data_IF_169006780758
#
_entry.id   IF_169006780758
#
_cell.length_a   1.000
_cell.length_b   1.000
_cell.length_c   1.000
_cell.angle_alpha   90.00
_cell.angle_beta   90.00
_cell.angle_gamma   90.00
#
_symmetry.space_group_name_H-M   'P 1'
#
loop_
_entity.id
_entity.type
_entity.pdbx_description
1 polymer ?
#
# COMPACT_ATOMS: atom_id res chain seq x y z
N UNK A 1 60.32 -7.19 13.69
CA UNK A 1 59.61 -8.07 13.20
C UNK A 1 59.04 -8.37 12.25
N UNK A 2 58.92 -8.02 10.98
CA UNK A 2 57.81 -8.36 10.05
C UNK A 2 57.11 -9.45 9.75
N UNK A 3 55.91 -10.08 9.57
CA UNK A 3 55.28 -10.76 8.78
C UNK A 3 54.25 -9.74 7.53
N UNK A 4 55.06 -10.85 6.90
CA UNK A 4 54.14 -10.46 5.31
C UNK A 4 53.22 -11.68 5.40
N UNK A 5 52.36 -12.05 5.02
CA UNK A 5 50.61 -12.12 4.64
C UNK A 5 50.91 -12.92 3.34
N UNK A 6 50.83 -14.03 2.91
CA UNK A 6 51.25 -14.33 1.50
C UNK A 6 49.76 -14.47 0.92
N UNK A 7 49.61 -13.56 -0.40
CA UNK A 7 47.99 -14.17 -0.89
C UNK A 7 48.31 -14.85 -2.04
N UNK A 8 47.40 -16.72 -1.79
CA UNK A 8 47.24 -17.56 -2.93
C UNK A 8 46.56 -16.79 -3.53
N UNK A 9 46.04 -16.52 -4.97
CA UNK A 9 45.67 -16.26 -6.43
C UNK A 9 45.12 -17.94 -7.13
N UNK A 10 43.60 -18.41 -6.74
CA UNK A 10 43.61 -19.35 -7.54
C UNK A 10 42.81 -18.65 -8.67
N UNK A 11 43.36 -19.27 -9.81
CA UNK A 11 42.15 -19.22 -11.17
C UNK A 11 41.96 -20.33 -11.26
N UNK A 12 40.20 -20.20 -11.01
CA UNK A 12 39.44 -21.30 -11.86
C UNK A 12 38.96 -21.36 -13.38
N UNK A 13 39.98 -22.22 -14.49
CA UNK A 13 39.27 -22.20 -15.48
C UNK A 13 38.20 -22.87 -16.01
N UNK A 14 36.92 -22.52 -16.56
CA UNK A 14 36.14 -23.17 -16.88
C UNK A 14 36.01 -23.93 -18.52
N UNK A 15 35.61 -24.90 -18.60
CA UNK A 15 35.82 -25.55 -19.87
C UNK A 15 34.04 -25.36 -20.14
N UNK A 16 34.31 -24.41 -21.42
CA UNK A 16 32.68 -24.60 -22.53
C UNK A 16 33.29 -25.83 -23.03
N UNK A 17 31.85 -26.99 -22.55
CA UNK A 17 31.20 -28.13 -23.59
C UNK A 17 30.13 -27.77 -24.73
N UNK A 18 30.28 -27.48 -25.63
CA UNK A 18 29.31 -27.19 -26.68
C UNK A 18 28.54 -29.03 -27.43
N UNK A 19 27.39 -28.77 -26.54
CA UNK A 19 26.54 -29.99 -27.20
C UNK A 19 25.48 -29.33 -28.53
N UNK A 20 25.87 -29.88 -29.42
CA UNK A 20 25.31 -29.80 -30.60
C UNK A 20 23.61 -30.78 -30.47
N UNK A 21 22.43 -30.36 -30.69
CA UNK A 21 21.47 -31.15 -30.61
C UNK A 21 20.56 -31.10 -32.47
N UNK A 22 20.78 -31.66 -32.88
CA UNK A 22 19.88 -32.33 -34.02
C UNK A 22 18.26 -32.10 -33.92
N UNK A 23 18.02 -31.38 -34.87
CA UNK A 23 16.72 -31.26 -35.31
C UNK A 23 16.42 -31.78 -36.05
N UNK A 24 15.24 -33.13 -35.28
CA UNK A 24 14.47 -33.50 -35.93
C UNK A 24 12.90 -33.18 -36.44
N UNK A 25 12.43 -33.01 -38.15
CA UNK A 25 11.45 -32.02 -38.30
C UNK A 25 10.17 -33.56 -38.23
N UNK A 26 8.95 -32.88 -37.44
CA UNK A 26 7.74 -33.17 -37.36
C UNK A 26 6.68 -32.19 -38.20
N UNK A 27 6.42 -32.36 -39.38
CA UNK A 27 5.21 -31.89 -39.88
C UNK A 27 4.06 -32.57 -39.51
N UNK A 28 3.09 -31.35 -38.43
CA UNK A 28 1.95 -31.90 -38.54
C UNK A 28 0.75 -30.78 -39.44
N UNK A 29 0.07 -31.37 -40.19
CA UNK A 29 -1.08 -30.40 -40.88
C UNK A 29 -2.05 -30.62 -40.10
N UNK A 30 -2.44 -29.26 -39.73
CA UNK A 30 -4.10 -29.34 -38.76
C UNK A 30 -4.97 -27.90 -39.81
N UNK A 31 -6.39 -28.27 -40.48
CA UNK A 31 -6.54 -27.52 -41.16
C UNK A 31 -6.85 -26.28 -39.94
N UNK A 32 -6.66 -25.36 -41.08
CA UNK A 32 -6.57 -23.97 -40.63
C UNK A 32 -8.41 -23.63 -39.82
N UNK A 33 -9.06 -23.35 -39.26
CA UNK A 33 -10.35 -23.16 -38.56
C UNK A 33 -10.35 -21.67 -38.78
N UNK A 34 -11.12 -21.35 -40.07
CA UNK A 34 -11.90 -19.87 -40.16
C UNK A 34 -11.95 -19.13 -39.10
N UNK A 35 -12.10 -17.98 -38.91
CA UNK A 35 -12.73 -16.79 -37.53
C UNK A 35 -14.31 -17.11 -37.98
N UNK A 36 -14.83 -17.03 -36.72
CA UNK A 36 -16.35 -16.51 -36.69
C UNK A 36 -16.74 -14.78 -36.63
N UNK A 37 -17.74 -14.75 -37.81
CA UNK A 37 -17.65 -12.82 -37.70
C UNK A 37 -18.15 -12.51 -36.88
N UNK A 38 -18.67 -12.67 -35.50
CA UNK A 38 -19.44 -12.01 -34.94
C UNK A 38 -19.36 -11.92 -33.49
N UNK A 39 -18.78 -11.55 -33.06
CA UNK A 39 -18.81 -11.11 -31.45
C UNK A 39 -17.75 -9.70 -31.23
N UNK A 40 -19.16 -8.96 -31.34
CA UNK A 40 -18.03 -7.12 -31.05
C UNK A 40 -18.22 -7.15 -29.34
N UNK A 41 -16.92 -6.57 -28.79
CA UNK A 41 -16.44 -6.56 -27.37
C UNK A 41 -17.54 -5.54 -27.28
N UNK A 42 -18.82 -5.51 -26.40
CA UNK A 42 -19.08 -4.71 -25.62
C UNK A 42 -18.26 -4.26 -24.58
N UNK A 43 -17.74 -2.87 -25.27
CA UNK A 43 -16.95 -1.97 -24.18
C UNK A 43 -17.79 -1.73 -22.93
N UNK A 44 -17.28 -2.37 -22.16
CA UNK A 44 -18.40 -1.96 -20.76
C UNK A 44 -17.17 -0.43 -20.48
N UNK A 45 -17.45 0.71 -21.18
CA UNK A 45 -16.76 2.50 -21.16
C UNK A 45 -17.21 2.25 -19.74
N UNK A 46 -16.32 2.24 -18.76
CA UNK A 46 -16.56 2.33 -17.37
C UNK A 46 -17.11 4.30 -17.54
N UNK A 47 -17.81 4.55 -17.70
CA UNK A 47 -18.65 5.81 -17.47
C UNK A 47 -18.09 6.40 -16.17
N UNK A 48 -16.81 7.04 -16.22
CA UNK A 48 -16.31 8.21 -15.68
C UNK A 48 -17.48 9.31 -15.69
N UNK A 49 -18.83 8.97 -14.26
CA UNK A 49 -19.48 9.90 -14.20
C UNK A 49 -18.80 11.36 -13.38
N UNK A 50 -18.65 12.29 -13.49
CA UNK A 50 -17.77 13.39 -12.93
C UNK A 50 -18.55 13.18 -11.42
N UNK A 51 -16.83 13.46 -10.98
CA UNK A 51 -16.32 12.68 -9.70
C UNK A 51 -17.71 13.57 -8.65
N UNK A 52 -18.41 13.10 -7.92
CA UNK A 52 -19.28 14.37 -7.35
C UNK A 52 -18.59 15.21 -6.20
N UNK A 53 -18.52 16.14 -6.36
CA UNK A 53 -17.15 16.97 -5.35
C UNK A 53 -18.14 17.35 -3.95
N UNK A 54 -18.16 16.65 -3.12
CA UNK A 54 -18.58 16.52 -1.54
C UNK A 54 -18.34 17.83 -1.36
N UNK A 55 -19.42 18.09 -0.30
CA UNK A 55 -19.90 19.49 0.06
C UNK A 55 -19.98 19.80 1.71
N UNK A 56 -19.26 20.41 1.70
CA UNK A 56 -18.93 20.41 3.86
C UNK A 56 -20.56 20.44 4.57
N UNK A 57 -19.93 19.08 4.71
CA UNK A 57 -21.45 19.06 6.14
C UNK A 57 -22.26 17.52 5.07
N UNK A 58 -21.89 17.58 4.60
CA UNK A 58 -22.53 16.16 3.38
C UNK A 58 -22.26 15.23 4.20
N UNK A 59 -21.10 14.44 5.45
CA UNK A 59 -20.39 13.22 5.69
C UNK A 59 -19.85 12.41 5.03
N UNK A 60 -19.73 11.67 5.34
CA UNK A 60 -18.24 10.40 4.68
C UNK A 60 -19.93 9.51 4.44
N UNK A 61 -19.79 8.40 3.23
CA UNK A 61 -20.87 7.11 3.33
C UNK A 61 -20.45 6.32 4.54
N UNK A 62 -21.73 5.79 4.93
CA UNK A 62 -21.53 4.72 6.01
C UNK A 62 -21.86 3.72 5.55
N UNK A 63 -21.22 2.86 6.56
CA UNK A 63 -21.46 0.94 5.98
C UNK A 63 -20.44 0.28 4.89
N UNK A 64 -19.62 1.38 4.44
CA UNK A 64 -18.29 1.13 3.45
C UNK A 64 -17.43 -0.60 4.38
N UNK A 65 -16.69 -0.83 3.72
CA UNK A 65 -15.88 -2.23 4.29
C UNK A 65 -14.57 -0.89 4.91
N UNK A 66 -14.02 -1.95 5.93
CA UNK A 66 -12.85 -1.38 6.42
C UNK A 66 -13.20 -0.05 7.59
N UNK A 67 -12.25 0.51 7.60
CA UNK A 67 -12.74 1.45 9.11
C UNK A 67 -13.76 2.64 8.29
N UNK A 68 -14.10 3.03 9.75
CA UNK A 68 -14.77 4.61 9.05
C UNK A 68 -14.06 5.26 8.58
N UNK A 69 -14.77 6.33 7.98
CA UNK A 69 -14.26 7.42 7.68
C UNK A 69 -14.19 8.91 8.04
N UNK A 70 -13.63 9.66 8.50
CA UNK A 70 -13.43 11.05 8.73
C UNK A 70 -14.04 12.19 7.42
N UNK A 71 -15.11 12.87 7.54
CA UNK A 71 -14.75 14.23 6.91
C UNK A 71 -13.95 15.11 7.07
N UNK A 72 -12.97 15.47 6.26
CA UNK A 72 -11.96 16.28 6.23
C UNK A 72 -12.27 17.71 5.36
N UNK A 73 -11.62 18.69 5.64
CA UNK A 73 -11.74 19.90 4.86
C UNK A 73 -10.41 19.95 4.13
N UNK A 74 -11.08 20.83 2.49
CA UNK A 74 -9.95 20.77 1.61
C UNK A 74 -9.87 22.10 1.46
N UNK A 75 -8.66 22.65 1.07
CA UNK A 75 -8.29 23.95 1.22
C UNK A 75 -9.26 24.93 -0.04
N UNK A 76 -9.73 24.17 -0.70
CA UNK A 76 -10.56 24.62 -1.80
C UNK A 76 -12.18 25.14 -1.38
N UNK A 77 -12.34 24.53 0.02
CA UNK A 77 -13.88 24.57 0.40
C UNK A 77 -14.42 23.58 0.51
N UNK A 78 -13.79 22.22 -0.71
CA UNK A 78 -14.57 21.06 -0.61
C UNK A 78 -14.28 20.47 0.82
N UNK A 79 -14.76 19.05 0.72
CA UNK A 79 -14.19 18.13 1.81
C UNK A 79 -14.22 16.67 1.05
N UNK A 80 -13.49 16.05 1.64
CA UNK A 80 -13.20 14.25 1.30
C UNK A 80 -13.14 13.41 2.07
N UNK A 81 -13.28 12.06 2.45
CA UNK A 81 -13.14 11.62 2.96
C UNK A 81 -11.93 10.71 3.35
N UNK A 82 -11.18 10.03 4.61
CA UNK A 82 -9.90 9.15 5.01
C UNK A 82 -10.22 8.52 5.85
N UNK A 83 -9.71 7.17 5.68
CA UNK A 83 -10.29 6.31 6.84
C UNK A 83 -9.34 6.79 8.45
N UNK A 84 -10.23 6.41 9.31
CA UNK A 84 -9.78 7.14 10.63
C UNK A 84 -8.57 6.28 11.33
N UNK A 85 -8.24 4.90 11.08
CA UNK A 85 -7.24 4.01 11.34
C UNK A 85 -6.41 3.68 9.98
N UNK A 86 -5.28 2.79 9.92
CA UNK A 86 -5.17 2.17 8.84
C UNK A 86 -6.19 0.88 8.78
N UNK A 87 -5.97 0.15 7.85
CA UNK A 87 -6.16 -0.61 7.41
C UNK A 87 -5.82 -1.90 8.54
N UNK A 88 -7.20 -2.78 9.47
CA UNK A 88 -6.92 -3.48 9.97
C UNK A 88 -6.65 -5.34 9.52
N UNK A 89 -5.60 -6.36 10.47
CA UNK A 89 -5.75 -7.68 9.38
C UNK A 89 -7.23 -8.06 9.15
N UNK A 90 -8.10 -7.95 10.30
CA UNK A 90 -9.20 -8.64 10.00
C UNK A 90 -10.06 -7.71 9.03
N UNK A 91 -10.17 -6.77 8.98
CA UNK A 91 -10.92 -6.09 7.65
C UNK A 91 -9.97 -6.39 6.32
N UNK A 92 -8.81 -6.92 6.39
CA UNK A 92 -7.80 -7.24 4.87
C UNK A 92 -8.26 -8.27 4.56
N UNK A 93 -9.08 -9.27 5.87
CA UNK A 93 -8.75 -10.77 5.25
C UNK A 93 -10.01 -11.02 5.18
N UNK A 94 -11.07 -9.97 5.46
CA UNK A 94 -12.80 -9.81 4.70
C UNK A 94 -12.52 -9.84 3.03
N UNK A 95 -11.39 -8.94 2.53
CA UNK A 95 -11.50 -8.75 1.04
C UNK A 95 -10.43 -9.93 0.86
N UNK A 96 -9.73 -10.64 1.68
CA UNK A 96 -9.48 -12.17 1.12
C UNK A 96 -10.55 -12.73 0.75
N UNK A 97 -11.16 -12.89 1.40
CA UNK A 97 -12.29 -14.05 1.57
C UNK A 97 -13.03 -13.62 0.64
N UNK A 98 -13.42 -12.33 0.05
CA UNK A 98 -14.22 -11.84 -0.40
C UNK A 98 -13.94 -12.12 -2.60
N UNK A 99 -12.68 -11.84 -2.41
CA UNK A 99 -11.83 -12.02 -3.44
C UNK A 99 -11.66 -13.62 -3.98
N UNK A 100 -12.28 -15.07 -2.46
CA UNK A 100 -12.12 -16.35 -2.72
C UNK A 100 -10.92 -16.79 -2.74
N UNK A 101 -9.93 -15.91 -2.19
CA UNK A 101 -8.68 -16.40 -1.74
C UNK A 101 -9.72 -17.08 -0.17
N UNK A 102 -8.12 -17.42 0.39
CA UNK A 102 -8.00 -18.43 2.12
C UNK A 102 -7.30 -17.44 3.20
N UNK A 103 -7.60 -16.94 4.10
CA UNK A 103 -6.23 -15.81 5.33
C UNK A 103 -5.67 -17.07 5.57
N UNK A 104 -5.76 -18.65 5.43
CA UNK A 104 -4.64 -19.15 5.71
C UNK A 104 -3.70 -19.77 4.35
N UNK A 105 -3.73 -18.98 3.61
CA UNK A 105 -2.63 -18.72 2.39
C UNK A 105 -3.10 -19.79 1.56
N UNK A 106 -3.88 -21.14 1.28
CA UNK A 106 -3.99 -21.85 1.25
C UNK A 106 -4.67 -22.15 -0.61
N UNK A 107 -5.72 -21.04 -0.75
CA UNK A 107 -6.00 -20.14 -2.03
C UNK A 107 -6.12 -18.99 -2.65
N UNK A 108 -5.09 -18.56 -3.57
CA UNK A 108 -4.56 -17.61 -3.77
C UNK A 108 -6.48 -16.77 -4.42
N UNK A 109 -6.20 -15.72 -4.06
CA UNK A 109 -7.40 -14.17 -4.35
C UNK A 109 -7.12 -13.80 -5.75
N UNK A 110 -8.49 -13.77 -6.10
CA UNK A 110 -8.21 -13.40 -7.32
C UNK A 110 -7.92 -12.09 -7.51
N UNK A 111 -6.71 -11.87 -8.57
CA UNK A 111 -6.19 -10.49 -8.68
C UNK A 111 -7.22 -10.01 -10.14
N UNK A 112 -7.95 -10.44 -10.38
CA UNK A 112 -9.03 -9.69 -11.80
C UNK A 112 -8.93 -8.27 -11.27
N UNK A 113 -9.33 -7.21 -12.32
CA UNK A 113 -9.63 -5.93 -12.21
C UNK A 113 -8.65 -4.67 -11.05
N UNK A 114 -7.57 -5.52 -11.38
CA UNK A 114 -6.20 -4.06 -11.09
C UNK A 114 -5.86 -3.77 -11.84
N UNK A 115 -5.33 -2.38 -11.65
CA UNK A 115 -4.79 -1.51 -12.37
C UNK A 115 -3.85 -2.31 -13.43
N UNK A 116 -3.21 -1.57 -14.82
CA UNK A 116 -2.53 -2.24 -16.21
C UNK A 116 -0.92 -2.73 -15.22
N UNK A 117 -0.45 -2.04 -14.42
CA UNK A 117 0.54 -1.84 -13.50
C UNK A 117 0.82 -2.47 -12.84
N UNK A 118 -0.38 -3.38 -12.27
CA UNK A 118 -0.11 -4.23 -11.22
C UNK A 118 -0.65 -5.77 -11.70
N UNK A 119 -0.55 -5.64 -13.22
CA UNK A 119 -0.97 -7.21 -14.02
C UNK A 119 -0.18 -8.38 -13.60
N UNK A 120 0.88 -8.03 -12.88
CA UNK A 120 1.42 -9.31 -12.28
C UNK A 120 1.58 -9.39 -11.21
N UNK A 121 0.61 -8.54 -10.18
CA UNK A 121 0.57 -8.70 -9.28
C UNK A 121 -0.81 -10.11 -8.86
N UNK A 122 -0.48 -11.50 -8.84
CA UNK A 122 -1.11 -12.67 -8.87
C UNK A 122 -1.03 -13.05 -6.94
N UNK A 123 -1.12 -12.46 -6.36
CA UNK A 123 -1.36 -12.53 -5.13
C UNK A 123 -1.92 -11.72 -4.15
N UNK A 124 -2.79 -10.95 -3.10
CA UNK A 124 -3.12 -10.11 -2.02
C UNK A 124 -2.72 -10.90 -0.76
N UNK A 125 -1.94 -12.29 -0.73
CA UNK A 125 -2.02 -12.69 0.33
C UNK A 125 -0.17 -12.35 1.05
N UNK A 126 0.10 -11.98 1.74
CA UNK A 126 1.50 -12.66 2.22
C UNK A 126 2.15 -13.68 0.96
N UNK A 127 3.34 -13.68 0.74
CA UNK A 127 4.22 -14.52 -0.50
C UNK A 127 4.32 -15.91 0.71
N UNK A 128 4.23 -16.55 0.08
CA UNK A 128 4.65 -18.30 0.74
C UNK A 128 5.89 -17.63 1.63
N UNK A 129 5.96 -18.33 2.73
CA UNK A 129 7.32 -18.06 3.40
C UNK A 129 8.48 -18.38 3.00
N UNK A 130 8.99 -18.53 2.10
CA UNK A 130 10.47 -19.08 1.39
C UNK A 130 11.00 -17.41 0.90
N UNK A 131 10.72 -16.08 0.79
CA UNK A 131 11.33 -15.03 0.80
C UNK A 131 11.04 -14.06 1.04
N UNK A 132 10.54 -13.38 2.40
CA UNK A 132 11.05 -12.64 3.27
C UNK A 132 10.34 -13.11 4.76
N UNK A 133 11.46 -13.10 5.60
CA UNK A 133 11.91 -13.49 6.61
C UNK A 133 11.03 -12.46 7.88
N UNK A 134 10.39 -11.22 7.30
CA UNK A 134 9.77 -10.47 8.10
C UNK A 134 8.98 -10.24 8.08
N UNK A 135 7.38 -11.37 7.15
CA UNK A 135 6.68 -10.97 6.62
C UNK A 135 6.10 -12.50 7.53
N UNK A 136 6.72 -13.50 7.72
CA UNK A 136 6.02 -14.61 8.55
C UNK A 136 5.33 -14.69 9.64
N UNK A 137 5.27 -13.70 10.57
CA UNK A 137 4.18 -13.34 12.00
C UNK A 137 3.10 -12.78 11.17
N UNK A 138 3.13 -12.56 10.43
CA UNK A 138 1.70 -11.93 9.26
C UNK A 138 0.88 -13.14 8.79
N UNK A 139 0.79 -14.01 10.36
CA UNK A 139 -0.22 -15.35 10.20
C UNK A 139 -1.83 -15.06 10.01
N UNK A 140 -2.57 -15.58 9.42
CA UNK A 140 -4.23 -15.69 8.98
C UNK A 140 -4.74 -16.21 10.77
N UNK A 141 -5.94 -15.38 11.09
CA UNK A 141 -6.83 -15.54 12.07
C UNK A 141 -6.92 -16.90 12.67
N UNK A 142 -6.24 -18.07 11.68
CA UNK A 142 -6.97 -19.37 12.14
C UNK A 142 -5.47 -19.67 13.74
N UNK A 143 -4.83 -18.78 13.38
CA UNK A 143 -3.66 -18.71 14.46
C UNK A 143 -3.65 -18.32 15.70
N UNK A 144 -4.34 -17.27 15.80
CA UNK A 144 -4.89 -16.42 16.62
C UNK A 144 -6.37 -16.53 17.59
N UNK A 145 -5.97 -17.88 18.36
CA UNK A 145 -7.04 -18.08 19.01
C UNK A 145 -8.09 -17.16 19.69
N UNK A 146 -7.32 -15.76 19.90
CA UNK A 146 -7.98 -14.80 20.71
C UNK A 146 -8.11 -13.60 20.25
N UNK A 147 -8.08 -13.78 19.01
CA UNK A 147 -8.60 -12.53 17.68
C UNK A 147 -7.89 -11.17 17.75
N UNK A 148 -6.75 -11.17 19.18
CA UNK A 148 -6.14 -9.57 19.16
C UNK A 148 -5.51 -9.05 18.01
N UNK A 149 -4.90 -10.13 16.93
CA UNK A 149 -4.11 -9.35 15.90
C UNK A 149 -4.96 -8.93 14.95
N UNK A 150 -6.46 -9.20 15.18
CA UNK A 150 -7.14 -8.95 14.10
C UNK A 150 -7.35 -7.72 14.23
N UNK A 151 -7.70 -6.52 15.03
CA UNK A 151 -7.20 -5.16 15.58
C UNK A 151 -6.19 -4.16 15.11
N UNK A 152 -5.18 -5.40 15.06
CA UNK A 152 -4.04 -4.62 14.35
C UNK A 152 -3.64 -4.05 13.13
N UNK A 153 -3.24 -3.42 12.88
CA UNK A 153 -2.94 -2.83 11.11
C UNK A 153 -2.13 -4.25 10.39
N UNK A 154 -2.73 -4.12 8.90
CA UNK A 154 -2.43 -4.72 8.46
C UNK A 154 -0.80 -4.05 7.83
N UNK A 155 -0.06 -4.98 7.35
CA UNK A 155 1.23 -4.79 7.44
C UNK A 155 1.75 -5.61 6.48
N UNK A 156 2.95 -5.96 5.60
CA UNK A 156 3.20 -6.89 4.39
C UNK A 156 2.40 -7.00 3.23
N UNK A 157 1.52 -5.71 3.06
CA UNK A 157 1.13 -5.62 2.02
C UNK A 157 1.74 -4.29 0.83
N UNK A 158 1.84 -4.90 -0.61
CA UNK A 158 2.07 -3.87 -1.33
C UNK A 158 1.35 -3.17 -2.09
N UNK A 159 2.01 -1.77 -2.64
CA UNK A 159 0.69 -1.04 -3.23
C UNK A 159 -0.14 -1.44 -4.18
N UNK A 160 -0.22 -2.80 -5.02
CA UNK A 160 -1.37 -2.96 -5.80
C UNK A 160 -2.06 -3.70 -4.67
N UNK A 161 -1.50 -4.34 -3.31
CA UNK A 161 -2.95 -4.98 -2.40
C UNK A 161 -3.57 -4.02 -2.11
N UNK A 162 -2.78 -2.79 -1.74
CA UNK A 162 -3.76 -1.51 -0.94
C UNK A 162 -4.57 -0.62 -2.09
N UNK A 163 -4.26 -0.76 -3.71
CA UNK A 163 -5.25 -0.31 -4.21
C UNK A 163 -6.59 -1.01 -4.48
N UNK A 164 -6.09 -2.38 -4.46
CA UNK A 164 -7.23 -3.45 -4.88
C UNK A 164 -8.10 -3.94 -3.94
N UNK A 165 -7.63 -3.60 -2.31
CA UNK A 165 -8.55 -3.46 -1.25
C UNK A 165 -9.47 -2.39 -1.16
N UNK A 166 -8.90 -1.13 -1.39
CA UNK A 166 -9.43 0.28 -1.66
C UNK A 166 -10.72 0.36 -2.39
N UNK A 167 -10.14 -0.33 -3.84
CA UNK A 167 -10.90 0.05 -4.49
C UNK A 167 -12.41 -0.72 -4.24
N UNK A 168 -11.99 -2.13 -3.93
CA UNK A 168 -13.14 -3.52 -3.49
C UNK A 168 -13.63 -2.78 -2.33
N UNK A 169 -13.20 -1.84 -1.39
CA UNK A 169 -13.66 -1.58 -0.50
C UNK A 169 -15.07 -0.05 -0.94
N UNK A 170 -14.93 0.00 -2.04
CA UNK A 170 -16.08 1.12 -2.60
C UNK A 170 -15.10 2.39 -2.48
N UNK A 171 -13.97 2.21 -2.21
CA UNK A 171 -12.82 3.87 -1.75
C UNK A 171 -11.39 3.77 -3.05
N UNK A 172 -10.68 4.65 -2.59
CA UNK A 172 -9.41 4.97 -3.28
C UNK A 172 -8.35 4.79 -2.27
N UNK A 173 -6.96 4.69 -2.55
CA UNK A 173 -5.86 4.59 -1.82
C UNK A 173 -5.31 5.91 -1.77
N UNK A 174 -5.42 6.41 -0.70
CA UNK A 174 -5.17 8.16 -0.59
C UNK A 174 -3.81 8.97 -1.81
N UNK A 175 -4.52 9.68 -2.31
CA UNK A 175 -3.88 10.41 -3.12
C UNK A 175 -4.13 11.75 -3.34
N UNK A 176 -4.20 12.43 -4.51
CA UNK A 176 -4.49 13.99 -4.35
C UNK A 176 -5.71 14.03 -4.15
N UNK A 177 -6.14 15.40 -3.20
CA UNK A 177 -7.49 16.53 -3.67
C UNK A 177 -8.20 16.40 -4.80
N UNK A 178 -9.32 15.81 -4.58
CA UNK A 178 -10.19 15.85 -5.86
C UNK A 178 -10.28 14.91 -7.22
N UNK A 179 -9.02 14.02 -6.74
CA UNK A 179 -9.07 12.49 -7.21
C UNK A 179 -7.75 12.11 -8.09
N UNK A 180 -7.48 11.24 -7.90
CA UNK A 180 -6.44 10.72 -9.16
C UNK A 180 -4.92 10.74 -8.18
N UNK A 181 -3.77 10.32 -8.52
CA UNK A 181 -2.42 10.15 -8.09
C UNK A 181 -2.17 11.82 -7.46
N UNK A 182 -1.28 11.67 -6.13
CA UNK A 182 -0.42 12.67 -6.23
C UNK A 182 0.67 13.01 -6.92
N UNK A 183 1.24 13.81 -7.47
CA UNK A 183 2.38 14.19 -7.97
C UNK A 183 3.66 14.33 -6.88
N UNK A 184 4.49 13.18 -7.99
CA UNK A 184 5.88 13.25 -7.08
C UNK A 184 6.89 14.28 -6.03
N UNK A 185 6.42 15.58 -6.85
CA UNK A 185 6.97 16.99 -6.66
C UNK A 185 5.78 18.03 -5.54
N UNK A 186 4.92 17.46 -5.06
CA UNK A 186 3.80 17.67 -4.25
C UNK A 186 4.09 17.08 -2.99
N UNK A 187 5.00 16.80 -2.08
CA UNK A 187 5.24 15.96 -0.77
C UNK A 187 4.81 16.45 0.00
N UNK A 188 4.96 18.01 0.32
CA UNK A 188 4.62 18.42 1.82
C UNK A 188 3.12 19.56 1.53
N UNK A 189 2.31 19.51 0.82
CA UNK A 189 1.92 20.02 -0.26
C UNK A 189 -0.13 19.81 0.57
N UNK A 190 -0.18 20.39 1.50
CA UNK A 190 -1.43 20.36 2.34
C UNK A 190 -2.89 20.66 1.51
N UNK A 191 -2.66 21.58 0.23
CA UNK A 191 -3.49 21.94 -0.81
C UNK A 191 -3.97 20.89 -1.70
N UNK A 192 -3.16 19.95 -2.24
CA UNK A 192 -3.11 18.77 -2.92
C UNK A 192 -3.25 17.45 -2.73
N UNK A 193 -2.54 16.85 -1.47
CA UNK A 193 -2.67 15.70 -0.95
C UNK A 193 -3.52 15.34 -0.09
N UNK A 194 -3.87 14.27 0.30
CA UNK A 194 -5.18 14.26 1.35
C UNK A 194 -4.40 13.42 2.45
N UNK A 195 -3.76 12.63 1.84
CA UNK A 195 -2.52 11.95 3.57
C UNK A 195 -1.82 13.43 4.30
N UNK A 196 -1.30 14.03 3.78
CA UNK A 196 -0.86 15.10 4.12
C UNK A 196 -1.50 16.12 4.52
N UNK A 197 -2.28 16.77 4.37
CA UNK A 197 -3.31 17.72 4.09
C UNK A 197 -4.16 16.97 6.14
N UNK A 198 -4.25 15.83 6.02
CA UNK A 198 -4.82 15.40 7.18
C UNK A 198 -3.89 15.35 8.27
N UNK A 199 -2.83 14.41 8.32
CA UNK A 199 -2.00 14.57 8.97
C UNK A 199 -1.41 15.92 9.34
N UNK A 200 -1.09 16.77 8.49
CA UNK A 200 -0.29 18.20 8.75
C UNK A 200 -1.64 19.12 9.06
N UNK A 201 -2.79 18.96 9.34
CA UNK A 201 -4.28 19.78 10.13
C UNK A 201 -4.36 20.86 8.72
N UNK A 202 -4.25 20.44 7.78
CA UNK A 202 -4.41 21.37 6.75
C UNK A 202 -2.79 22.21 6.45
N UNK A 203 -2.27 22.27 6.62
CA UNK A 203 -0.59 22.48 6.19
C UNK A 203 -0.57 23.09 7.65
N UNK A 204 -0.92 23.29 9.16
CA UNK A 204 -0.64 24.04 10.46
C UNK A 204 0.36 23.40 11.45
N UNK A 205 0.26 22.12 11.41
CA UNK A 205 1.55 20.93 12.23
C UNK A 205 2.29 20.18 11.42
N UNK A 206 3.66 20.18 12.28
CA UNK A 206 4.11 18.84 11.90
C UNK A 206 4.10 17.77 12.02
N UNK A 207 3.13 17.50 13.25
CA UNK A 207 2.45 15.81 13.40
C UNK A 207 1.29 16.10 13.35
N UNK A 208 0.47 14.95 13.15
CA UNK A 208 -1.00 14.83 13.55
C UNK A 208 -1.54 15.07 14.68
N UNK A 209 -0.77 15.06 15.90
CA UNK A 209 -1.11 15.58 17.11
C UNK A 209 -0.59 17.45 17.71
N UNK A 210 0.17 18.16 16.84
CA UNK A 210 0.70 19.56 16.71
C UNK A 210 2.12 19.82 16.42
N UNK A 211 2.72 20.64 16.89
CA UNK A 211 3.40 21.29 16.76
C UNK A 211 5.21 20.69 17.75
N UNK A 212 4.53 19.91 18.16
CA UNK A 212 5.74 19.60 19.59
C UNK A 212 6.08 18.18 19.55
N UNK A 213 7.04 17.75 19.29
CA UNK A 213 7.30 15.84 19.04
C UNK A 213 7.03 15.74 20.20
N UNK A 214 6.40 14.77 20.92
CA UNK A 214 6.31 13.57 22.00
C UNK A 214 6.60 12.33 22.35
N UNK A 215 7.87 12.43 22.51
CA UNK A 215 8.17 10.82 22.54
C UNK A 215 7.03 10.01 23.41
N UNK A 216 6.71 8.55 22.77
CA UNK A 216 6.06 7.82 23.17
C UNK A 216 4.33 7.98 22.82
N UNK A 217 3.87 9.62 22.35
CA UNK A 217 2.87 9.62 21.97
C UNK A 217 2.13 8.84 20.75
N UNK A 218 3.08 8.51 20.08
CA UNK A 218 2.61 7.82 18.99
C UNK A 218 3.29 6.34 19.08
N UNK A 219 2.73 5.33 18.65
CA UNK A 219 3.22 3.37 18.71
C UNK A 219 4.14 3.85 17.28
N UNK A 220 5.33 3.02 17.81
CA UNK A 220 6.81 2.79 17.28
C UNK A 220 6.29 1.47 16.30
N UNK A 221 7.48 0.63 15.95
CA UNK A 221 7.48 -0.49 15.61
C UNK A 221 6.40 -1.41 16.08
N UNK A 222 6.20 -1.56 17.51
CA UNK A 222 5.48 -2.33 17.98
C UNK A 222 3.84 -2.58 17.58
N UNK A 223 3.52 -1.62 16.80
CA UNK A 223 2.32 -1.67 15.82
C UNK A 223 1.35 -2.52 16.61
N UNK A 224 0.55 -1.85 18.08
CA UNK A 224 -0.70 -1.98 18.77
C UNK A 224 -2.31 -1.84 17.97
N UNK A 225 -2.74 -2.87 18.36
CA UNK A 225 -4.29 -2.98 17.71
C UNK A 225 -4.83 -1.14 17.57
N UNK A 226 -5.45 -0.94 16.44
CA UNK A 226 -5.95 0.46 16.19
C UNK A 226 -6.62 0.42 17.60
N UNK A 227 -6.53 2.28 18.04
CA UNK A 227 -7.30 3.06 19.49
C UNK A 227 -6.84 2.66 20.38
N UNK A 228 -5.48 2.04 20.60
CA UNK A 228 -4.48 2.09 21.35
C UNK A 228 -2.98 3.00 20.56
N UNK A 229 -2.96 4.20 21.58
CA UNK A 229 -1.77 5.25 21.33
C UNK A 229 -2.55 6.45 20.00
N UNK A 230 -3.38 6.79 20.15
CA UNK A 230 -3.88 7.48 18.76
C UNK A 230 -3.46 8.45 18.16
N UNK A 231 -2.78 9.55 19.08
CA UNK A 231 -1.69 10.40 18.49
C UNK A 231 -2.71 11.47 17.13
N UNK A 232 -3.69 11.16 17.83
CA UNK A 232 -4.55 12.40 17.05
C UNK A 232 -5.13 13.77 17.29
N UNK A 233 -5.01 14.97 15.93
CA UNK A 233 -5.56 16.07 17.06
C UNK A 233 -6.56 16.29 18.20
N UNK A 234 -6.31 17.13 19.45
CA UNK A 234 -6.95 17.38 20.21
C UNK A 234 -8.53 17.56 19.95
N UNK A 235 -8.98 18.33 18.67
CA UNK A 235 -10.18 18.75 18.69
C UNK A 235 -10.55 19.10 17.21
N UNK A 236 -11.60 19.37 16.87
CA UNK A 236 -12.09 19.31 15.14
C UNK A 236 -11.84 18.43 14.56
N UNK A 237 -11.93 18.72 13.07
CA UNK A 237 -11.81 17.27 12.23
C UNK A 237 -11.17 16.54 11.35
N UNK A 238 -9.79 16.53 12.30
CA UNK A 238 -8.80 15.69 12.65
C UNK A 238 -8.98 15.16 13.48
N UNK A 239 -9.35 15.29 14.64
CA UNK A 239 -9.21 14.45 15.96
C UNK A 239 -9.89 12.99 15.94
N UNK A 240 -10.35 12.46 14.98
CA UNK A 240 -11.04 11.22 14.50
C UNK A 240 -9.88 10.46 14.02
N UNK A 241 -8.96 11.41 13.58
CA UNK A 241 -8.19 10.40 12.58
C UNK A 241 -6.94 10.24 13.26
N UNK A 242 -6.26 8.71 13.57
CA UNK A 242 -5.61 8.28 14.34
C UNK A 242 -4.36 7.80 13.38
N UNK A 243 -3.05 8.07 13.97
CA UNK A 243 -1.79 7.24 13.68
C UNK A 243 -0.95 7.52 12.67
N UNK A 244 -1.21 9.27 11.78
CA UNK A 244 -1.12 9.55 10.93
C UNK A 244 0.89 9.86 11.30
N UNK A 245 1.14 10.28 12.31
CA UNK A 245 2.65 10.41 12.86
C UNK A 245 3.31 8.87 13.69
N UNK A 246 3.15 8.24 12.93
CA UNK A 246 3.40 6.57 13.39
C UNK A 246 2.46 5.79 12.78
N UNK A 247 3.02 4.29 13.94
CA UNK A 247 2.41 3.43 13.50
C UNK A 247 3.12 2.69 12.03
N UNK A 248 2.44 1.84 10.80
CA UNK A 248 3.01 1.53 10.64
C UNK A 248 3.24 3.26 9.00
N UNK A 249 4.51 2.78 8.49
CA UNK A 249 4.31 3.06 7.18
C UNK A 249 2.98 3.18 6.33
N UNK A 250 2.32 4.46 5.84
CA UNK A 250 1.62 3.62 4.89
C UNK A 250 1.25 4.06 3.26
N UNK A 251 1.13 3.46 2.12
CA UNK A 251 1.26 3.66 0.65
C UNK A 251 0.33 4.71 0.58
N UNK A 252 0.52 5.42 -0.40
CA UNK A 252 0.06 7.10 -1.17
C UNK A 252 -0.50 6.48 -2.20
N UNK A 253 -1.04 7.51 -2.95
CA UNK A 253 -1.37 6.99 -4.67
C UNK A 253 -0.26 8.62 -4.91
N UNK A 254 0.64 8.34 -4.97
CA UNK A 254 1.67 8.99 -5.38
C UNK A 254 3.25 8.66 -5.68
N UNK A 255 2.97 8.06 -7.30
CA UNK A 255 4.36 7.22 -7.68
C UNK A 255 5.04 8.31 -8.69
N UNK A 256 6.20 7.62 -8.74
CA UNK A 256 7.02 7.86 -10.35
C UNK A 256 7.61 7.01 -10.70
N UNK A 257 8.08 7.21 -12.35
CA UNK A 257 8.48 5.95 -13.11
C UNK A 257 10.31 6.28 -13.18
N UNK A 258 10.57 5.28 -12.61
CA UNK A 258 12.48 5.18 -12.45
C UNK A 258 12.99 4.03 -13.78
N UNK A 259 12.63 4.37 -14.74
CA UNK A 259 13.74 3.97 -15.55
C UNK A 259 15.16 2.98 -15.71
N UNK A 260 15.33 1.93 -15.35
CA UNK A 260 14.85 0.95 -15.85
C UNK A 260 14.32 0.47 -14.21
N UNK A 261 14.16 0.94 -13.22
CA UNK A 261 13.93 0.28 -12.18
C UNK A 261 12.42 -0.10 -12.04
N UNK A 262 11.33 0.50 -12.81
CA UNK A 262 10.01 0.46 -12.66
C UNK A 262 9.26 1.66 -12.00
N UNK A 263 8.02 1.00 -11.51
CA UNK A 263 7.23 1.61 -10.81
C UNK A 263 7.81 1.98 -9.51
N UNK A 264 7.48 3.34 -8.56
CA UNK A 264 8.31 3.73 -7.10
C UNK A 264 6.80 4.57 -6.51
N UNK A 265 6.32 4.02 -5.52
CA UNK A 265 5.24 4.84 -5.12
C UNK A 265 5.66 5.13 -3.41
N UNK A 266 5.28 6.31 -2.91
CA UNK A 266 5.62 7.12 -1.32
C UNK A 266 4.98 6.49 -0.63
N UNK A 267 5.11 5.99 0.58
CA UNK A 267 5.24 5.48 1.67
C UNK A 267 5.28 6.56 2.68
N UNK A 268 4.55 7.17 3.67
CA UNK A 268 4.52 8.08 4.49
C UNK A 268 3.91 7.56 5.96
N UNK A 269 4.28 8.74 7.30
CA UNK A 269 3.86 8.18 8.58
C UNK A 269 4.86 7.53 9.32
N UNK A 270 4.70 6.08 9.81
CA UNK A 270 6.21 5.58 10.01
C UNK A 270 7.39 5.53 9.38
N UNK A 271 8.10 6.43 9.26
CA UNK A 271 9.58 6.33 8.14
C UNK A 271 10.86 5.66 8.96
N UNK A 272 10.22 4.33 9.30
CA UNK A 272 11.63 3.59 10.07
C UNK A 272 12.35 3.36 9.45
N UNK A 273 12.39 2.65 8.19
CA UNK A 273 13.39 2.68 7.19
C UNK A 273 14.18 3.91 6.71
N UNK A 274 14.17 5.15 6.84
CA UNK A 274 15.09 6.31 6.22
C UNK A 274 15.79 7.10 6.83
N UNK A 275 14.90 7.04 8.48
CA UNK A 275 15.38 8.50 8.92
C UNK A 275 15.53 7.81 10.60
N UNK A 276 17.12 8.30 11.00
CA UNK A 276 17.76 7.52 12.17
C UNK A 276 17.11 8.15 13.65
N UNK A 277 16.25 9.23 13.05
CA UNK A 277 15.99 10.05 14.45
C UNK A 277 14.33 10.18 14.73
N UNK A 278 13.62 9.78 15.47
CA UNK A 278 12.58 9.45 15.99
C UNK A 278 11.23 10.70 15.98
N UNK A 279 11.93 11.74 16.11
CA UNK A 279 11.93 13.49 15.42
C UNK A 279 11.24 13.46 14.01
N UNK A 280 12.24 12.50 13.31
CA UNK A 280 12.04 12.82 12.09
C UNK A 280 11.17 11.92 11.06
N UNK A 281 11.48 10.60 11.71
CA UNK A 281 10.22 9.34 11.50
C UNK A 281 8.99 9.50 11.37
N UNK A 282 8.12 10.61 12.56
CA UNK A 282 6.74 10.51 12.74
C UNK A 282 6.28 12.24 12.09
N UNK A 283 7.21 12.82 11.22
CA UNK A 283 6.31 14.29 11.07
C UNK A 283 6.19 14.07 9.92
N UNK A 284 4.49 14.76 9.31
CA UNK A 284 3.55 14.45 8.25
C UNK A 284 4.70 14.62 7.48
N UNK A 285 5.75 15.34 6.95
CA UNK A 285 6.25 15.33 5.49
C UNK A 285 7.63 13.94 5.49
N UNK A 286 7.64 13.47 6.58
CA UNK A 286 8.67 12.08 6.42
C UNK A 286 8.09 11.53 5.51
N UNK A 287 8.74 10.81 4.05
CA UNK A 287 8.39 9.86 3.02
C UNK A 287 9.62 9.06 2.86
N UNK A 288 9.41 7.80 2.50
CA UNK A 288 10.52 7.11 1.29
C UNK A 288 9.63 6.85 0.02
N UNK A 289 10.25 6.38 -1.07
CA UNK A 289 10.02 5.81 -2.44
C UNK A 289 10.04 4.51 -2.15
N UNK A 290 9.66 3.10 -2.41
CA UNK A 290 9.37 2.35 -2.78
C UNK A 290 8.76 1.27 -4.18
N UNK A 291 9.56 0.67 -4.27
CA UNK A 291 8.97 -0.27 -5.82
C UNK A 291 7.58 -1.02 -5.13
N UNK A 292 6.45 -0.47 -6.47
CA UNK A 292 5.48 -1.21 -5.76
C UNK A 292 5.29 -2.57 -5.61
N UNK A 293 5.71 -3.70 -5.25
CA UNK A 293 5.94 -4.57 -5.35
C UNK A 293 6.51 -5.09 -4.04
N UNK A 294 7.04 -4.05 -3.07
CA UNK A 294 7.79 -4.22 -1.89
C UNK A 294 6.63 -4.64 -0.94
N UNK A 295 7.08 -5.47 -0.13
CA UNK A 295 6.09 -5.70 1.19
C UNK A 295 7.08 -6.42 2.37
N UNK A 296 6.85 -5.14 3.38
CA UNK A 296 7.60 -4.85 4.16
C UNK A 296 6.37 -4.80 5.96
N UNK A 297 6.55 -5.32 6.99
CA UNK A 297 5.57 -5.55 8.02
C UNK A 297 5.41 -4.14 8.76
N UNK A 298 6.33 -2.93 8.28
CA UNK A 298 6.13 -2.41 8.95
C UNK A 298 5.54 -1.05 7.92
N UNK A 299 5.20 -1.57 6.69
CA UNK A 299 4.22 -1.00 5.71
C UNK A 299 3.16 -1.43 5.48
N UNK A 300 1.73 -0.75 5.63
CA UNK A 300 0.51 -0.47 5.80
C UNK A 300 -0.21 0.58 4.83
N UNK A 301 -1.44 1.06 4.71
CA UNK A 301 -2.29 1.43 4.16
C UNK A 301 -3.46 2.09 5.22
N UNK A 302 -4.27 3.26 3.97
CA UNK A 302 -5.40 3.41 4.76
C UNK A 302 -6.03 3.95 3.47
N UNK A 303 -7.76 3.81 3.32
CA UNK A 303 -7.99 4.66 2.12
C UNK A 303 -8.58 6.20 1.99
N UNK A 304 -8.96 6.76 1.01
CA UNK A 304 -9.90 7.75 0.79
C UNK A 304 -10.91 7.64 -0.07
N UNK A 305 -11.43 8.27 0.00
CA UNK A 305 -12.54 9.23 -1.05
C UNK A 305 -13.22 10.47 -1.02
N UNK A 306 -13.47 10.65 -2.48
CA UNK A 306 -13.41 12.01 -3.02
C UNK A 306 -15.08 13.04 -2.93
#
# INVERSE_FOLDING_TARGET
MKREKLFLTRSLAFAATVFATLAAGCTDNEPAIAPDPAATPTGHQLDASPMDVRKPGQGCPEGLPGPVMAEVPAPDGTTYCIDTTEVTQGQYFAFIEAKGGDPAGKTLPDSIGQPPECKDNVSFGPPPLAHYDDCSDWYPPAYDPTGKRLANPVGCVDWCDAVAYCTWAGKRLCGRIGGGSSAPSELANAQTSQWYNACSQGGTTEYGYGNTYAEGACPGNENPPVGEKTCAASEGAYSSIERLSGGLGEWEDACEIRDPAGKFCRIRGGCYLGAPDPVIQTACDCEFLNGIRVRSPSVGFRCCLD
#
